data_IF_077647197195
#
_entry.id   IF_077647197195
#
_cell.length_a   1.000
_cell.length_b   1.000
_cell.length_c   1.000
_cell.angle_alpha   90.00
_cell.angle_beta   90.00
_cell.angle_gamma   90.00
#
_symmetry.space_group_name_H-M   'P 1'
#
loop_
_entity.id
_entity.type
_entity.pdbx_description
1 polymer ?
#
# COMPACT_ATOMS: atom_id res chain seq x y z
N UNK A 1 11.93 0.93 6.12
CA UNK A 1 11.18 1.23 5.49
C UNK A 1 10.85 2.04 4.12
N UNK A 2 11.37 3.29 4.45
CA UNK A 2 12.01 4.32 3.49
C UNK A 2 13.23 4.56 3.05
N UNK A 3 14.20 3.77 3.61
CA UNK A 3 15.55 3.77 2.82
C UNK A 3 15.33 2.91 1.63
N UNK A 4 14.35 2.28 1.53
CA UNK A 4 14.54 0.70 0.08
C UNK A 4 13.98 1.44 -1.12
N UNK A 5 13.14 2.65 -1.26
CA UNK A 5 12.78 3.28 -2.21
C UNK A 5 13.37 4.71 -2.51
N UNK A 6 14.04 5.49 -1.56
CA UNK A 6 14.59 6.53 -1.81
C UNK A 6 15.31 6.71 -3.03
N UNK A 7 16.07 6.09 -3.78
CA UNK A 7 16.42 5.96 -4.95
C UNK A 7 15.82 5.82 -5.95
N UNK A 8 14.01 5.60 -6.16
CA UNK A 8 13.45 5.23 -7.26
C UNK A 8 12.42 5.88 -7.33
N UNK A 9 12.05 7.01 -8.08
CA UNK A 9 10.80 8.24 -8.77
C UNK A 9 10.20 7.44 -9.65
N UNK A 10 8.57 8.01 -10.03
CA UNK A 10 7.28 7.69 -10.34
C UNK A 10 6.80 6.36 -9.90
N UNK A 11 6.35 5.59 -11.06
CA UNK A 11 5.51 4.44 -10.84
C UNK A 11 6.56 3.21 -10.18
N UNK A 12 7.40 3.31 -10.34
CA UNK A 12 8.76 2.43 -9.67
C UNK A 12 8.67 2.61 -8.49
N UNK A 13 8.57 3.72 -7.76
CA UNK A 13 8.59 3.82 -6.11
C UNK A 13 7.12 3.80 -6.23
N UNK A 14 6.11 4.10 -6.48
CA UNK A 14 5.05 3.52 -5.72
C UNK A 14 4.27 1.93 -5.79
N UNK A 15 4.96 1.08 -6.97
CA UNK A 15 5.14 -0.29 -6.72
C UNK A 15 5.89 -0.71 -5.39
N UNK A 16 6.99 -0.02 -5.40
CA UNK A 16 7.98 -1.04 -4.17
C UNK A 16 7.20 -0.17 -2.75
N UNK A 17 7.10 1.25 -2.94
CA UNK A 17 6.56 1.63 -1.70
C UNK A 17 4.65 0.59 -1.23
N UNK A 18 4.55 0.06 -2.34
CA UNK A 18 3.11 -0.72 -2.04
C UNK A 18 3.38 -2.05 -1.76
N UNK A 19 4.66 -2.84 -2.58
CA UNK A 19 4.83 -4.36 -2.05
C UNK A 19 5.35 -3.84 -0.91
N UNK A 20 6.25 -3.17 -0.68
CA UNK A 20 7.00 -3.12 0.84
C UNK A 20 6.24 -3.19 2.04
N UNK A 21 5.04 -2.39 2.00
CA UNK A 21 3.92 -2.14 3.17
C UNK A 21 3.59 -3.32 3.29
N UNK A 22 2.86 -3.89 2.46
CA UNK A 22 2.32 -5.53 2.41
C UNK A 22 3.17 -5.99 2.67
N UNK A 23 4.43 -6.47 2.51
CA UNK A 23 5.50 -7.54 3.46
C UNK A 23 5.92 -7.10 5.06
N UNK A 24 5.66 -5.45 5.10
CA UNK A 24 5.57 -5.02 6.38
C UNK A 24 4.65 -5.66 7.38
N UNK A 25 3.16 -5.41 6.84
CA UNK A 25 1.62 -5.59 7.57
C UNK A 25 2.04 -7.02 7.84
N UNK A 26 2.75 -8.07 6.92
CA UNK A 26 2.66 -9.47 6.89
C UNK A 26 3.56 -9.93 8.16
N UNK A 27 4.65 -9.25 7.79
CA UNK A 27 5.67 -9.43 8.48
C UNK A 27 5.38 -8.79 10.42
N UNK A 28 4.71 -8.47 10.64
CA UNK A 28 4.04 -8.23 11.89
C UNK A 28 3.08 -9.05 12.00
N UNK A 29 3.21 -10.12 13.25
CA UNK A 29 2.82 -11.05 14.16
C UNK A 29 1.24 -10.39 14.42
N UNK A 30 0.82 -9.28 14.54
CA UNK A 30 -0.10 -8.72 15.24
C UNK A 30 -1.06 -8.30 14.41
N UNK A 31 -0.59 -7.29 13.71
CA UNK A 31 -0.96 -6.54 12.25
C UNK A 31 -1.31 -7.90 11.32
N UNK A 32 -0.93 -9.08 11.35
CA UNK A 32 -1.31 -10.39 10.47
C UNK A 32 -2.24 -11.08 10.90
N UNK A 33 -2.69 -11.08 12.38
CA UNK A 33 -3.32 -11.93 12.98
C UNK A 33 -5.12 -11.00 13.13
N UNK A 34 -5.06 -9.58 13.33
CA UNK A 34 -5.82 -8.65 13.41
C UNK A 34 -6.34 -8.74 11.79
N UNK A 35 -5.70 -8.56 11.04
CA UNK A 35 -6.28 -8.56 9.03
C UNK A 35 -6.96 -10.08 8.97
N UNK A 36 -6.73 -11.19 9.54
CA UNK A 36 -7.04 -12.07 8.68
C UNK A 36 -8.17 -12.71 9.93
N UNK A 37 -8.37 -12.04 11.15
CA UNK A 37 -9.26 -12.65 12.36
C UNK A 37 -10.46 -11.66 12.39
N UNK A 38 -10.17 -10.13 12.41
CA UNK A 38 -10.90 -9.05 13.49
C UNK A 38 -11.25 -8.21 12.33
N UNK A 39 -10.54 -8.43 11.50
CA UNK A 39 -11.01 -7.54 10.12
C UNK A 39 -12.81 -7.26 10.07
N UNK A 40 -13.29 -5.75 10.49
CA UNK A 40 -14.95 -5.53 9.78
C UNK A 40 -14.57 -4.86 8.88
N UNK A 41 -15.82 -4.51 7.91
CA UNK A 41 -15.67 -3.32 6.72
C UNK A 41 -15.77 -2.26 7.19
N UNK A 42 -16.46 -2.03 8.44
CA UNK A 42 -16.09 -0.47 8.84
C UNK A 42 -15.01 0.00 9.40
N UNK A 43 -14.31 -1.03 9.81
CA UNK A 43 -12.34 -0.78 9.67
C UNK A 43 -11.91 -0.64 8.70
N UNK A 44 -12.09 -1.08 7.63
CA UNK A 44 -11.33 -0.85 6.16
C UNK A 44 -11.32 0.85 6.08
N UNK A 45 -13.15 1.16 6.02
CA UNK A 45 -13.49 2.28 5.89
C UNK A 45 -12.86 3.46 6.53
N UNK A 46 -12.40 3.15 8.00
CA UNK A 46 -11.86 4.05 8.82
C UNK A 46 -10.42 4.27 8.53
N UNK A 47 -9.84 2.69 7.96
CA UNK A 47 -8.35 3.08 7.82
C UNK A 47 -8.55 3.69 6.40
N UNK A 48 -9.45 3.00 5.21
CA UNK A 48 -9.35 3.86 4.14
C UNK A 48 -9.51 5.62 3.83
N UNK A 49 -10.21 6.14 4.90
CA UNK A 49 -10.49 7.38 5.14
C UNK A 49 -9.86 7.93 5.97
N UNK A 50 -8.96 7.38 6.75
CA UNK A 50 -7.56 8.10 7.64
C UNK A 50 -6.47 9.01 7.17
N UNK A 51 -6.93 10.80 7.51
CA UNK A 51 -5.55 11.33 6.84
C UNK A 51 -4.40 11.03 7.42
N UNK A 52 -4.54 10.40 8.53
CA UNK A 52 -3.05 10.05 9.35
C UNK A 52 -2.39 9.21 8.57
N UNK A 53 -3.20 8.15 8.01
CA UNK A 53 -2.28 6.82 6.48
C UNK A 53 -1.87 7.37 5.54
N UNK A 54 -2.87 7.84 5.23
CA UNK A 54 -3.19 8.84 4.00
C UNK A 54 -1.52 9.77 4.15
N UNK A 55 -1.64 10.41 4.95
CA UNK A 55 0.31 11.00 4.65
C UNK A 55 1.26 10.42 5.26
N UNK A 56 1.19 8.86 5.86
CA UNK A 56 1.92 8.03 6.10
C UNK A 56 2.58 7.64 4.74
N UNK A 57 1.36 7.40 3.84
CA UNK A 57 1.38 6.34 2.59
C UNK A 57 1.99 7.60 1.29
N UNK A 58 1.55 8.85 1.32
CA UNK A 58 2.35 9.87 0.62
C UNK A 58 4.31 10.10 1.25
N UNK A 59 4.02 9.77 2.30
CA UNK A 59 5.37 10.19 2.57
C UNK A 59 6.31 8.66 2.61
N UNK A 60 6.11 7.74 2.16
CA UNK A 60 6.54 6.36 1.75
C UNK A 60 6.19 5.95 0.60
N UNK A 61 5.62 6.56 -0.09
CA UNK A 61 5.44 6.39 -1.76
C UNK A 61 5.95 7.97 -2.60
N UNK A 62 6.90 9.30 -1.62
CA UNK A 62 7.51 10.22 -1.81
C UNK A 62 6.45 10.82 -3.71
N UNK A 63 5.39 10.61 -3.73
CA UNK A 63 5.00 10.51 -5.21
C UNK A 63 3.69 11.28 -5.02
N UNK A 64 2.83 11.23 -3.95
CA UNK A 64 1.95 11.95 -3.71
C UNK A 64 1.30 12.97 -2.78
N UNK A 65 1.81 14.34 -3.65
CA UNK A 65 1.31 15.83 -2.82
C UNK A 65 -0.14 15.83 -3.06
N UNK A 66 -1.11 14.84 -3.45
CA UNK A 66 -2.10 14.73 -3.31
C UNK A 66 -2.55 13.56 -2.51
N UNK A 67 -3.57 14.49 -1.44
CA UNK A 67 -4.09 13.55 -0.67
C UNK A 67 -5.22 12.33 -0.45
N UNK A 68 -5.60 12.39 -1.86
CA UNK A 68 -6.24 11.69 -2.67
C UNK A 68 -5.59 10.43 -3.48
N UNK A 69 -4.04 10.64 -4.03
CA UNK A 69 -3.34 9.76 -4.37
C UNK A 69 -2.80 8.84 -3.04
N UNK A 70 -2.93 9.09 -2.00
CA UNK A 70 -2.25 8.63 -0.59
C UNK A 70 -3.68 7.80 -0.46
N UNK A 71 -4.75 8.29 -0.31
CA UNK A 71 -5.32 7.58 0.39
C UNK A 71 -6.28 6.39 -0.96
N UNK A 72 -5.55 6.49 -1.86
CA UNK A 72 -5.62 5.56 -2.54
C UNK A 72 -4.35 4.82 -3.13
N UNK A 73 -3.41 5.00 -2.60
CA UNK A 73 -2.24 3.76 -2.07
C UNK A 73 -3.32 3.18 -0.92
N UNK A 74 -3.37 3.43 0.09
CA UNK A 74 -4.01 2.96 1.44
C UNK A 74 -4.84 1.59 1.12
N UNK A 75 -5.98 2.08 -0.18
CA UNK A 75 -7.14 1.17 -0.25
C UNK A 75 -6.48 0.24 -1.03
N UNK A 76 -5.26 0.18 -1.99
CA UNK A 76 -4.40 -0.66 -2.80
C UNK A 76 -3.77 -1.61 -1.58
N UNK A 77 -3.13 -1.33 -0.82
CA UNK A 77 -2.67 -2.01 0.17
C UNK A 77 -3.81 -2.58 1.01
N UNK A 78 -4.76 -2.22 1.06
CA UNK A 78 -5.50 -2.99 2.70
C UNK A 78 -5.87 -4.23 1.49
N UNK A 79 -6.46 -4.18 0.04
CA UNK A 79 -6.95 -4.98 -0.84
C UNK A 79 -6.33 -5.74 -0.83
N UNK A 80 -4.66 -5.81 -1.22
CA UNK A 80 -3.56 -7.05 -1.06
C UNK A 80 -3.25 -7.66 0.03
N UNK A 81 -3.45 -7.32 1.43
CA UNK A 81 -3.80 -7.56 2.68
C UNK A 81 -5.23 -8.66 2.84
N UNK A 82 -6.46 -8.21 2.31
CA UNK A 82 -7.56 -8.87 2.11
C UNK A 82 -7.57 -10.43 1.42
N UNK A 83 -6.90 -9.99 -0.11
CA UNK A 83 -7.01 -11.01 -1.31
C UNK A 83 -5.56 -10.72 -1.80
N UNK A 84 -4.78 -11.60 -0.90
CA UNK A 84 -3.24 -12.08 -0.84
C UNK A 84 -3.65 -12.77 -2.41
N UNK A 85 -2.22 -12.42 -3.50
CA UNK A 85 -2.39 -12.96 -4.81
C UNK A 85 -1.13 -14.48 -4.00
N UNK A 86 -1.10 -15.76 -5.17
CA UNK A 86 -0.50 -16.57 -5.15
C UNK A 86 0.91 -16.43 -4.36
N UNK A 87 1.88 -15.24 -4.95
CA UNK A 87 2.85 -14.90 -4.45
C UNK A 87 3.13 -13.34 -5.17
N UNK A 88 4.70 -12.77 -3.97
CA UNK A 88 5.09 -11.32 -3.97
C UNK A 88 4.91 -10.78 -5.41
N UNK A 89 5.77 -12.14 -6.58
CA UNK A 89 5.89 -11.27 -7.99
C UNK A 89 4.13 -11.48 -8.82
N UNK A 90 3.94 -11.59 -8.19
CA UNK A 90 2.30 -11.74 -9.02
C UNK A 90 1.91 -10.64 -8.35
N UNK A 91 1.68 -10.55 -6.95
CA UNK A 91 1.61 -8.70 -6.68
C UNK A 91 2.11 -7.78 -7.15
N UNK A 92 3.47 -7.73 -6.72
CA UNK A 92 4.34 -6.23 -7.81
C UNK A 92 4.01 -6.41 -8.92
N UNK A 93 3.95 -7.32 -9.76
CA UNK A 93 3.21 -7.75 -11.86
C UNK A 93 1.81 -6.64 -11.91
N UNK A 94 1.20 -7.12 -10.36
CA UNK A 94 -0.15 -6.61 -10.63
C UNK A 94 -0.31 -5.02 -10.15
N UNK A 95 0.35 -5.09 -9.47
CA UNK A 95 0.07 -2.93 -9.18
C UNK A 95 1.08 -2.71 -10.02
N UNK A 96 2.12 -3.00 -10.42
CA UNK A 96 2.83 -2.12 -12.09
C UNK A 96 2.33 -2.15 -12.92
N UNK A 97 1.37 -3.63 -13.16
CA UNK A 97 0.27 -3.14 -14.63
C UNK A 97 -1.11 -2.33 -14.55
N UNK A 98 -1.70 -2.35 -13.07
CA UNK A 98 -2.99 -0.97 -12.55
C UNK A 98 -2.96 -0.85 -12.05
N UNK A 99 -1.69 -0.41 -10.90
CA UNK A 99 -1.72 0.49 -10.28
C UNK A 99 -0.64 1.68 -10.39
N UNK A 100 0.45 1.18 -11.11
CA UNK A 100 1.91 2.66 -11.59
C UNK A 100 1.15 3.16 -12.57
N UNK A 101 0.51 3.00 -13.45
CA UNK A 101 0.23 3.58 -14.28
C UNK A 101 -0.72 5.12 -13.90
N UNK A 102 -1.41 5.00 -12.71
CA UNK A 102 -2.40 6.22 -12.14
C UNK A 102 -1.54 7.15 -11.79
N UNK A 103 0.04 6.71 -11.63
CA UNK A 103 0.85 7.81 -10.99
C UNK A 103 2.39 8.42 -12.09
N UNK A 104 1.80 7.91 -13.22
CA UNK A 104 2.89 8.20 -14.13
C UNK A 104 2.31 9.47 -14.83
N UNK A 105 3.40 10.59 -13.91
CA UNK A 105 3.22 11.76 -14.87
C UNK A 105 4.19 12.49 -14.79
#
# INVERSE_FOLDING_TARGET
MTRAVAHLDGAERVVEAIVTAVAAVRADATLSYWFAHTRTGDADDYLASSPDLSRVATALTGIAPDEAGGQWVVRVVLTLLAWPAADTRMERQMVQRFVAPAFDT
#
